data_IF_726162532513
#
_entry.id   IF_726162532513
#
_cell.length_a   1.000
_cell.length_b   1.000
_cell.length_c   1.000
_cell.angle_alpha   90.00
_cell.angle_beta   90.00
_cell.angle_gamma   90.00
#
_symmetry.space_group_name_H-M   'P 1'
#
loop_
_entity.id
_entity.type
_entity.pdbx_description
1 polymer ?
#
# COMPACT_ATOMS: atom_id res chain seq x y z
N UNK A 1 -12.49 0.83 6.59
CA UNK A 1 -12.26 1.13 5.09
C UNK A 1 -10.90 1.69 4.66
N UNK A 2 -9.92 2.13 5.37
CA UNK A 2 -8.88 2.54 4.88
C UNK A 2 -8.05 1.91 6.08
N UNK A 3 -6.83 1.34 5.57
CA UNK A 3 -5.53 0.73 6.31
C UNK A 3 -4.40 1.40 6.16
N UNK A 4 -3.55 1.84 7.38
CA UNK A 4 -2.74 2.02 7.47
C UNK A 4 -1.16 1.25 7.03
N UNK A 5 -0.74 2.11 5.93
CA UNK A 5 0.16 1.26 5.38
C UNK A 5 1.94 1.69 5.34
N UNK A 6 2.96 0.73 6.06
CA UNK A 6 4.17 1.66 5.75
C UNK A 6 5.20 0.89 4.37
N UNK A 7 6.04 1.39 4.07
CA UNK A 7 6.62 0.68 3.13
C UNK A 7 8.41 0.79 3.88
N UNK A 8 8.63 -0.50 3.62
CA UNK A 8 9.84 -0.85 4.59
C UNK A 8 10.87 -1.42 3.18
N UNK A 9 12.24 -1.66 3.27
CA UNK A 9 12.98 -2.77 2.39
C UNK A 9 12.62 -3.74 2.75
N UNK A 10 12.58 -4.91 2.44
CA UNK A 10 12.03 -6.45 2.11
C UNK A 10 13.15 -7.06 3.17
N UNK A 11 14.38 -6.61 3.48
CA UNK A 11 15.44 -7.36 3.90
C UNK A 11 15.47 -7.32 5.64
N UNK A 12 14.49 -6.28 6.07
CA UNK A 12 14.02 -6.18 7.22
C UNK A 12 12.65 -6.64 7.62
N UNK A 13 11.77 -7.36 6.69
CA UNK A 13 10.63 -7.92 7.43
C UNK A 13 11.28 -9.61 7.42
N UNK A 14 11.29 -10.14 8.49
CA UNK A 14 10.76 -11.16 8.21
C UNK A 14 10.01 -11.97 9.32
N UNK A 15 9.94 -13.26 8.71
CA UNK A 15 8.77 -14.01 9.76
C UNK A 15 8.96 -14.99 10.19
N UNK A 16 9.15 -14.53 11.89
CA UNK A 16 9.59 -15.18 13.17
C UNK A 16 8.90 -16.38 13.03
N UNK A 17 7.60 -16.65 12.81
CA UNK A 17 6.64 -17.67 13.46
C UNK A 17 5.28 -18.53 12.54
N UNK A 18 4.69 -19.12 12.79
CA UNK A 18 3.54 -19.50 12.01
C UNK A 18 3.74 -19.62 10.43
N UNK A 19 4.92 -19.37 10.01
CA UNK A 19 5.24 -19.08 8.40
C UNK A 19 4.23 -19.91 7.49
N UNK A 20 4.20 -21.22 8.06
CA UNK A 20 3.02 -22.35 6.94
C UNK A 20 1.43 -21.93 6.84
N UNK A 21 0.93 -20.98 8.03
CA UNK A 21 -0.11 -20.37 8.01
C UNK A 21 -0.38 -18.78 6.81
N UNK A 22 0.76 -18.80 6.63
CA UNK A 22 0.70 -17.53 5.37
C UNK A 22 0.55 -18.42 3.81
N UNK A 23 -0.91 -17.54 3.35
CA UNK A 23 -0.93 -17.62 1.91
C UNK A 23 -1.06 -16.52 1.11
N UNK A 24 -0.27 -16.51 -0.08
CA UNK A 24 -0.76 -15.18 -1.09
C UNK A 24 -2.28 -15.15 -1.69
N UNK A 25 -2.66 -13.99 -1.34
CA UNK A 25 -3.69 -13.81 -1.64
C UNK A 25 -4.38 -14.50 -3.45
N UNK A 26 -3.20 -13.65 -3.96
CA UNK A 26 -3.64 -13.45 -5.96
C UNK A 26 -1.68 -13.50 -6.11
N UNK A 27 -1.59 -14.32 -6.93
CA UNK A 27 0.17 -14.87 -7.27
C UNK A 27 0.04 -13.60 -8.21
N UNK A 28 -0.88 -13.49 -9.42
CA UNK A 28 -1.02 -12.75 -10.50
C UNK A 28 -0.78 -11.06 -10.13
N UNK A 29 -0.97 -10.66 -8.82
CA UNK A 29 -1.17 -9.41 -8.33
C UNK A 29 0.25 -8.78 -8.10
N UNK A 30 0.28 -7.43 -8.94
CA UNK A 30 1.10 -6.63 -8.78
C UNK A 30 1.75 -6.54 -7.03
N UNK A 31 0.71 -6.15 -6.38
CA UNK A 31 1.58 -6.25 -4.73
C UNK A 31 0.44 -8.00 -4.21
N UNK A 32 1.84 -8.51 -4.20
CA UNK A 32 1.77 -10.13 -3.39
C UNK A 32 1.06 -9.71 -2.45
N UNK A 33 0.22 -9.67 -2.05
CA UNK A 33 -0.32 -9.65 -0.23
C UNK A 33 -0.49 -11.54 0.26
N UNK A 34 0.56 -11.75 1.71
CA UNK A 34 0.42 -12.33 2.31
C UNK A 34 -0.32 -12.34 3.58
N UNK A 35 -1.82 -13.33 3.52
CA UNK A 35 -2.45 -12.95 4.49
C UNK A 35 -2.52 -14.40 4.98
N UNK A 36 -3.23 -14.48 6.35
CA UNK A 36 -3.55 -15.72 7.33
C UNK A 36 -4.46 -16.37 6.43
N UNK A 37 -3.98 -17.53 6.52
CA UNK A 37 -5.00 -18.78 6.11
C UNK A 37 -5.89 -18.84 6.89
N UNK A 38 -6.00 -18.46 8.51
CA UNK A 38 -7.07 -19.50 9.35
C UNK A 38 -7.29 -18.26 9.43
N UNK A 39 -7.40 -16.65 9.96
CA UNK A 39 -7.93 -15.55 9.57
C UNK A 39 -7.87 -14.75 8.83
N UNK A 40 -7.79 -14.80 7.80
CA UNK A 40 -7.70 -13.97 6.75
C UNK A 40 -6.94 -12.47 6.83
N UNK A 41 -6.10 -12.02 7.86
CA UNK A 41 -5.07 -10.80 8.00
C UNK A 41 -4.36 -11.00 6.87
N UNK A 42 -4.07 -9.58 6.39
CA UNK A 42 -3.29 -9.16 5.67
C UNK A 42 -1.98 -9.05 6.37
N UNK A 43 -0.84 -9.39 6.55
CA UNK A 43 0.20 -8.96 6.91
C UNK A 43 1.36 -8.43 6.81
N UNK A 44 1.57 -8.41 5.23
CA UNK A 44 2.25 -7.59 4.67
C UNK A 44 2.04 -7.80 2.97
N UNK A 45 2.27 -7.00 2.17
CA UNK A 45 2.61 -6.95 0.56
C UNK A 45 4.06 -6.88 0.17
N UNK A 46 4.26 -7.71 -0.75
CA UNK A 46 5.81 -7.75 -1.54
C UNK A 46 5.26 -7.66 -2.84
N UNK A 47 6.78 -6.50 -3.73
CA UNK A 47 6.69 -6.77 -4.95
C UNK A 47 7.51 -8.00 -5.50
N UNK A 48 7.39 -8.95 -6.56
CA UNK A 48 8.42 -9.89 -6.82
C UNK A 48 8.78 -9.89 -8.42
N UNK A 49 8.64 -8.63 -9.33
CA UNK A 49 8.50 -8.23 -10.15
C UNK A 49 9.56 -7.39 -10.40
N UNK A 50 10.85 -7.94 -10.20
CA UNK A 50 11.93 -7.15 -10.21
C UNK A 50 11.89 -5.97 -11.01
N UNK A 51 11.56 -6.00 -12.26
CA UNK A 51 11.41 -4.49 -13.17
C UNK A 51 10.18 -3.68 -12.88
N UNK A 52 9.96 -3.86 -11.99
CA UNK A 52 8.68 -2.67 -11.42
C UNK A 52 9.95 -1.58 -10.06
N UNK A 53 9.15 -0.20 -10.24
CA UNK A 53 10.19 0.76 -9.70
C UNK A 53 10.19 0.07 -8.17
N UNK A 54 9.28 -0.62 -7.22
CA UNK A 54 9.24 -0.55 -5.92
C UNK A 54 9.54 -2.05 -5.66
N UNK A 55 10.48 -2.92 -6.69
CA UNK A 55 10.54 -3.73 -6.48
C UNK A 55 12.11 -4.01 -5.10
N UNK A 56 11.73 -4.56 -4.24
CA UNK A 56 12.49 -4.76 -3.05
C UNK A 56 12.03 -3.92 -1.89
N UNK A 57 10.51 -3.98 -2.10
CA UNK A 57 10.09 -3.38 -0.90
C UNK A 57 8.69 -3.95 0.09
N UNK A 58 8.73 -3.50 1.25
CA UNK A 58 7.53 -4.58 1.22
C UNK A 58 6.49 -3.46 1.93
N UNK A 59 5.15 -3.81 1.77
CA UNK A 59 4.51 -3.03 2.52
C UNK A 59 3.80 -3.53 3.84
N UNK A 60 3.69 -3.06 4.82
CA UNK A 60 3.48 -3.46 6.18
C UNK A 60 2.17 -2.32 6.82
N UNK A 61 1.77 -3.08 7.66
CA UNK A 61 0.46 -2.92 8.20
C UNK A 61 0.59 -2.28 9.66
N UNK A 62 1.31 -0.50 10.13
CA UNK A 62 1.59 -0.25 11.10
C UNK A 62 0.69 -1.21 12.58
N UNK A 63 -0.84 -0.62 12.26
CA UNK A 63 -1.74 -0.75 12.96
C UNK A 63 -1.65 -2.62 13.93
N UNK A 64 -1.30 -3.55 13.06
CA UNK A 64 -0.78 -4.57 13.74
C UNK A 64 -0.27 -4.76 14.40
N UNK A 65 0.62 -3.98 14.83
CA UNK A 65 1.91 -3.87 15.62
C UNK A 65 1.05 -3.47 17.09
N UNK A 66 2.04 -3.60 18.24
CA UNK A 66 1.97 -3.90 19.33
C UNK A 66 2.79 -2.70 19.84
N UNK A 67 3.35 -2.18 19.43
CA UNK A 67 4.50 -1.32 19.20
C UNK A 67 4.61 0.16 19.22
N UNK A 68 4.92 1.28 19.82
CA UNK A 68 4.39 2.20 19.75
C UNK A 68 5.67 3.38 18.82
N UNK A 69 5.67 4.30 18.51
CA UNK A 69 6.53 5.24 17.62
C UNK A 69 6.90 4.80 16.33
N UNK A 70 5.55 4.37 15.96
CA UNK A 70 5.44 4.35 13.98
C UNK A 70 5.28 5.70 13.77
N UNK A 71 5.59 6.37 12.42
CA UNK A 71 5.21 8.03 12.12
C UNK A 71 3.80 7.81 11.85
N UNK A 72 3.38 8.73 11.83
CA UNK A 72 2.43 9.42 11.24
C UNK A 72 1.96 9.10 9.84
N UNK A 73 0.75 9.08 9.53
CA UNK A 73 1.04 8.75 7.70
C UNK A 73 0.89 9.94 7.20
N UNK A 74 1.61 10.18 5.95
CA UNK A 74 1.95 11.30 5.47
C UNK A 74 0.14 11.84 4.66
N UNK A 75 -0.06 10.78 3.54
CA UNK A 75 -1.22 11.04 2.71
C UNK A 75 -1.80 9.82 2.43
N UNK A 76 -3.21 10.26 1.96
CA UNK A 76 -4.12 9.08 1.91
C UNK A 76 -4.08 8.89 0.39
N UNK A 77 -3.66 7.69 0.05
CA UNK A 77 -4.11 6.87 -1.52
C UNK A 77 -5.14 6.27 -1.95
N UNK A 78 -5.32 6.32 -3.19
CA UNK A 78 -6.47 5.61 -4.26
C UNK A 78 -7.84 5.78 -3.21
N UNK A 79 -7.90 6.98 -2.99
CA UNK A 79 -9.29 7.08 -2.04
C UNK A 79 -10.77 6.96 -3.31
N UNK A 80 -10.91 6.97 -4.12
CA UNK A 80 -11.92 6.54 -4.76
C UNK A 80 -12.13 5.07 -4.85
N UNK A 81 -11.23 4.59 -4.45
CA UNK A 81 -11.13 2.84 -4.54
C UNK A 81 -12.55 2.44 -3.50
N UNK A 82 -13.20 3.15 -2.57
CA UNK A 82 -13.71 2.82 -1.70
C UNK A 82 -15.26 2.46 -2.01
N UNK A 83 -15.42 3.36 -3.37
CA UNK A 83 -16.53 3.06 -3.80
C UNK A 83 -16.85 1.74 -4.32
N UNK A 84 -15.73 1.52 -5.14
CA UNK A 84 -15.60 0.14 -5.99
C UNK A 84 -15.56 -0.90 -4.90
N UNK A 85 -15.60 -0.80 -3.83
CA UNK A 85 -15.33 -1.46 -1.85
C UNK A 85 -16.77 -1.64 -1.55
N UNK A 86 -17.39 -0.58 -2.25
CA UNK A 86 -18.86 -0.64 -2.02
C UNK A 86 -19.07 -0.30 -0.74
N UNK A 87 -18.19 0.25 -0.05
CA UNK A 87 -17.47 1.21 1.50
C UNK A 87 -18.20 2.88 1.22
N UNK A 88 -18.48 3.46 0.20
CA UNK A 88 -18.94 4.49 0.02
C UNK A 88 -19.29 4.45 -0.78
N UNK A 89 -20.69 5.71 -1.04
CA UNK A 89 -21.22 6.15 -2.26
C UNK A 89 -20.57 7.40 -3.02
N UNK A 90 -20.37 7.73 -4.00
CA UNK A 90 -20.25 8.67 -5.08
C UNK A 90 -20.16 10.31 -3.92
N UNK A 91 -21.68 10.38 -3.88
CA UNK A 91 -22.12 11.19 -3.02
C UNK A 91 -21.83 11.57 -1.53
N UNK A 92 -20.84 11.01 -0.51
CA UNK A 92 -20.63 10.81 0.42
C UNK A 92 -18.89 11.32 0.15
N UNK A 93 -18.51 11.06 -1.18
CA UNK A 93 -17.13 11.23 -1.58
C UNK A 93 -16.75 12.83 -0.97
N UNK A 94 -17.33 13.83 -0.94
CA UNK A 94 -16.59 15.31 -0.72
C UNK A 94 -16.67 15.29 0.70
N UNK A 95 -17.22 14.60 1.69
CA UNK A 95 -17.38 14.59 3.23
C UNK A 95 -15.72 13.03 3.70
N UNK A 96 -16.02 12.21 2.86
CA UNK A 96 -14.98 11.79 2.93
C UNK A 96 -13.46 13.09 2.33
N UNK A 97 -13.59 13.05 1.81
CA UNK A 97 -11.83 13.97 1.37
C UNK A 97 -11.93 14.86 2.69
N UNK A 98 -12.76 15.62 2.87
CA UNK A 98 -12.66 16.80 4.12
C UNK A 98 -12.80 16.26 4.92
N UNK A 99 -12.93 14.80 5.67
CA UNK A 99 -12.37 14.34 7.34
C UNK A 99 -10.83 13.63 6.93
N UNK A 100 -10.33 13.36 5.50
CA UNK A 100 -8.69 12.91 5.83
C UNK A 100 -8.34 14.40 5.57
N UNK A 101 -8.43 15.70 5.41
CA UNK A 101 -7.28 16.62 5.24
C UNK A 101 -7.69 17.01 6.78
N UNK A 102 -8.96 17.06 7.31
CA UNK A 102 -8.99 17.26 9.04
C UNK A 102 -7.94 16.13 9.60
N UNK A 103 -7.57 15.36 9.07
CA UNK A 103 -6.42 14.20 9.69
C UNK A 103 -5.24 14.71 9.24
N UNK A 104 -5.01 15.56 8.46
CA UNK A 104 -3.88 16.01 7.56
C UNK A 104 -3.24 15.19 6.70
N UNK A 105 -4.67 14.54 6.35
CA UNK A 105 -3.94 13.62 5.04
C UNK A 105 -4.72 14.05 3.53
N UNK A 106 -3.38 14.45 3.14
CA UNK A 106 -4.01 14.77 1.38
C UNK A 106 -4.19 13.59 1.14
N UNK A 107 -5.98 13.62 0.37
CA UNK A 107 -6.88 12.80 -0.48
C UNK A 107 -5.84 12.77 -1.88
N UNK A 108 -5.46 11.61 -2.29
CA UNK A 108 -5.16 11.48 -3.65
C UNK A 108 -5.86 10.72 -4.39
N UNK A 109 -6.45 9.62 -5.44
CA UNK A 109 -6.77 9.45 -6.20
C UNK A 109 -6.08 7.97 -6.84
N UNK A 110 -4.93 8.52 -6.74
CA UNK A 110 -3.68 7.42 -6.93
C UNK A 110 -2.53 7.90 -6.12
N UNK A 111 -1.57 7.51 -5.50
CA UNK A 111 -0.14 7.83 -4.97
C UNK A 111 -0.11 8.99 -5.30
N UNK A 112 0.25 9.80 -4.26
CA UNK A 112 1.29 11.43 -4.10
C UNK A 112 1.82 11.63 -5.11
N UNK A 113 2.09 12.55 -6.20
CA UNK A 113 2.41 13.34 -7.28
C UNK A 113 3.63 13.16 -6.89
N UNK A 114 4.84 12.81 -6.33
CA UNK A 114 6.11 13.18 -6.26
C UNK A 114 6.57 11.24 -6.45
N UNK A 115 5.58 10.49 -6.27
CA UNK A 115 5.75 9.05 -6.35
C UNK A 115 5.24 8.22 -7.74
N UNK A 116 3.92 9.34 -8.03
CA UNK A 116 3.46 9.21 -9.70
C UNK A 116 4.90 9.71 -10.55
N UNK A 117 5.77 10.48 -9.88
CA UNK A 117 6.78 11.19 -10.58
C UNK A 117 7.91 10.19 -10.63
N UNK A 118 7.75 9.69 -9.73
CA UNK A 118 9.13 8.50 -9.87
C UNK A 118 8.83 7.21 -10.34
N UNK A 119 7.57 6.85 -10.77
CA UNK A 119 7.03 5.51 -11.38
C UNK A 119 7.12 5.72 -12.83
N UNK A 120 6.24 7.28 -13.06
CA UNK A 120 6.48 7.45 -14.50
C UNK A 120 8.45 7.68 -15.28
N UNK A 121 9.29 8.20 -14.18
CA UNK A 121 10.89 8.57 -14.49
C UNK A 121 11.27 6.98 -14.82
N UNK A 122 10.80 6.22 -13.93
CA UNK A 122 11.36 5.15 -14.19
C UNK A 122 10.81 4.40 -15.59
N UNK A 123 9.73 4.12 -16.05
CA UNK A 123 9.17 4.18 -16.97
C UNK A 123 9.45 4.40 -18.28
N UNK A 124 9.95 5.91 -18.41
CA UNK A 124 10.51 6.54 -19.26
C UNK A 124 11.41 6.03 -19.02
N UNK A 125 12.68 5.63 -18.60
CA UNK A 125 13.90 4.97 -18.36
C UNK A 125 14.03 3.82 -18.75
N UNK A 126 13.17 3.12 -18.55
CA UNK A 126 12.72 1.33 -19.42
C UNK A 126 12.61 1.13 -20.83
N UNK A 127 12.06 2.17 -21.09
CA UNK A 127 11.68 2.47 -22.86
C UNK A 127 13.04 3.29 -23.47
N UNK A 128 14.05 3.65 -22.84
CA UNK A 128 14.59 3.94 -23.71
C UNK A 128 14.55 5.75 -23.79
N UNK A 129 13.53 6.35 -23.36
CA UNK A 129 13.16 7.71 -23.56
C UNK A 129 13.80 8.67 -22.85
N UNK A 130 14.00 8.58 -21.34
CA UNK A 130 14.80 8.91 -20.69
C UNK A 130 16.52 8.24 -20.23
N UNK A 131 17.51 8.87 -20.22
CA UNK A 131 18.77 8.34 -20.05
C UNK A 131 18.88 7.69 -18.12
#
# INVERSE_FOLDING_TARGET
MFSVVAVVPKDNVQVTANEQKLKIVDASATIQRHACAACGVHMFGRIENKAHPFYGLDFVHPELSQEQGWAAPEFAAFVSSIIEAGAAKPEQMPAVRARLKELKLEPYDCLSPALMDAIATHTAKSKGVLA
#
